data_IF_638309296840
#
_entry.id   IF_638309296840
#
_cell.length_a   1.000
_cell.length_b   1.000
_cell.length_c   1.000
_cell.angle_alpha   90.00
_cell.angle_beta   90.00
_cell.angle_gamma   90.00
#
_symmetry.space_group_name_H-M   'P 1'
#
loop_
_entity.id
_entity.type
_entity.pdbx_description
1 polymer ?
#
# COMPACT_ATOMS: atom_id res chain seq x y z
N UNK A 1 -57.40 -36.57 -8.31
CA UNK A 1 -56.77 -37.69 -7.82
C UNK A 1 -54.97 -37.24 -7.50
N UNK A 2 -55.08 -36.07 -6.57
CA UNK A 2 -53.63 -35.30 -7.09
C UNK A 2 -52.78 -35.48 -5.71
N UNK A 3 -51.17 -36.59 -5.69
CA UNK A 3 -50.97 -37.04 -4.96
C UNK A 3 -49.72 -35.71 -4.54
N UNK A 4 -49.43 -35.05 -3.50
CA UNK A 4 -48.73 -33.88 -3.12
C UNK A 4 -47.76 -35.24 -1.67
N UNK A 5 -46.59 -34.95 -2.69
CA UNK A 5 -45.40 -35.48 -1.71
C UNK A 5 -44.48 -34.50 -0.67
N UNK A 6 -44.57 -34.54 0.18
CA UNK A 6 -43.54 -33.55 1.02
C UNK A 6 -42.37 -33.98 1.19
N UNK A 7 -41.39 -33.49 0.82
CA UNK A 7 -39.78 -33.97 1.01
C UNK A 7 -39.49 -33.13 2.04
N UNK A 8 -39.06 -33.99 3.13
CA UNK A 8 -38.41 -33.65 4.73
C UNK A 8 -36.98 -33.50 4.23
N UNK A 9 -36.14 -32.71 4.53
CA UNK A 9 -34.45 -32.64 4.68
C UNK A 9 -34.28 -32.35 6.07
N UNK A 10 -33.46 -33.29 6.48
CA UNK A 10 -33.23 -33.20 8.27
C UNK A 10 -31.82 -32.46 8.48
N UNK A 11 -32.21 -31.76 9.38
CA UNK A 11 -30.54 -31.41 10.06
C UNK A 11 -29.55 -32.33 10.72
N UNK A 12 -28.27 -32.48 10.47
CA UNK A 12 -27.40 -33.24 11.18
C UNK A 12 -26.96 -32.26 12.15
N UNK A 13 -27.24 -32.74 13.32
CA UNK A 13 -26.77 -32.18 14.21
C UNK A 13 -25.38 -33.51 14.60
N UNK A 14 -23.98 -32.69 14.24
CA UNK A 14 -22.98 -33.79 15.22
C UNK A 14 -22.97 -33.58 16.49
N UNK A 15 -23.10 -34.91 17.53
CA UNK A 15 -23.18 -35.04 18.56
C UNK A 15 -21.63 -35.56 18.88
N UNK A 16 -20.42 -34.21 19.51
CA UNK A 16 -19.51 -34.45 20.72
C UNK A 16 -19.42 -34.72 22.05
N UNK A 17 -19.33 -35.60 22.82
CA UNK A 17 -19.34 -35.69 24.19
C UNK A 17 -18.34 -35.82 24.81
N UNK A 18 -17.82 -35.10 25.73
CA UNK A 18 -16.84 -35.22 26.79
C UNK A 18 -15.80 -35.21 26.75
N UNK A 19 -14.97 -34.60 27.61
CA UNK A 19 -14.53 -34.45 28.91
C UNK A 19 -14.38 -33.20 29.55
N UNK A 20 -14.86 -33.25 30.68
CA UNK A 20 -15.35 -32.05 31.85
C UNK A 20 -14.01 -31.52 32.41
N UNK A 21 -13.92 -30.40 32.45
CA UNK A 21 -12.58 -29.66 33.30
C UNK A 21 -12.97 -28.38 33.58
N UNK A 22 -13.51 -27.76 34.75
CA UNK A 22 -14.38 -26.47 35.59
C UNK A 22 -14.12 -25.59 35.06
N UNK A 23 -14.81 -24.14 35.25
CA UNK A 23 -14.80 -22.95 35.18
C UNK A 23 -15.69 -22.14 34.37
N UNK A 24 -16.77 -21.92 34.80
CA UNK A 24 -18.16 -20.46 34.70
C UNK A 24 -18.50 -20.54 33.57
N UNK A 25 -19.81 -21.28 32.56
CA UNK A 25 -20.85 -20.07 32.25
C UNK A 25 -21.02 -18.74 32.51
N UNK A 26 -21.14 -18.34 32.05
CA UNK A 26 -22.49 -17.16 31.59
C UNK A 26 -23.04 -17.00 30.17
N UNK A 27 -24.53 -16.81 30.17
CA UNK A 27 -25.16 -16.78 28.97
C UNK A 27 -24.96 -15.94 27.41
N UNK A 28 -25.28 -16.06 26.51
CA UNK A 28 -25.47 -15.36 26.20
C UNK A 28 -26.72 -15.71 24.62
N UNK A 29 -28.08 -15.06 24.94
CA UNK A 29 -29.29 -15.47 24.25
C UNK A 29 -28.96 -15.42 22.96
N UNK A 30 -29.47 -16.31 22.07
CA UNK A 30 -29.59 -15.95 20.68
C UNK A 30 -31.75 -15.34 20.68
N UNK A 31 -32.12 -14.71 19.91
CA UNK A 31 -32.84 -13.72 19.81
C UNK A 31 -33.60 -14.62 18.76
N UNK A 32 -34.82 -15.05 18.08
CA UNK A 32 -35.09 -15.64 17.70
C UNK A 32 -35.99 -15.08 16.24
N UNK A 33 -35.66 -13.99 14.94
CA UNK A 33 -36.49 -13.38 14.30
C UNK A 33 -38.18 -14.31 13.95
N UNK A 34 -39.04 -14.02 13.70
CA UNK A 34 -40.00 -14.75 13.47
C UNK A 34 -40.70 -13.67 12.59
N UNK A 35 -40.48 -14.08 11.00
CA UNK A 35 -41.21 -13.94 10.06
C UNK A 35 -42.56 -14.49 10.15
N UNK A 36 -43.94 -13.39 9.95
CA UNK A 36 -45.33 -13.81 9.26
C UNK A 36 -45.82 -12.36 8.71
N UNK A 37 -46.39 -13.03 7.55
CA UNK A 37 -46.68 -12.25 6.34
C UNK A 37 -47.88 -12.42 6.46
N UNK A 38 -48.97 -11.27 6.09
CA UNK A 38 -50.43 -11.15 5.84
C UNK A 38 -51.01 -9.84 5.41
N UNK A 39 -50.52 -8.87 4.25
CA UNK A 39 -51.71 -9.24 3.02
C UNK A 39 -52.72 -7.90 3.58
N UNK A 40 -52.80 -7.04 2.02
CA UNK A 40 -53.45 -6.50 1.75
C UNK A 40 -54.23 -4.95 2.25
N UNK A 41 -53.90 -4.01 1.65
CA UNK A 41 -54.89 -2.94 0.28
C UNK A 41 -54.46 -2.01 0.30
N UNK A 42 -54.91 -1.36 -0.65
CA UNK A 42 -54.42 -0.02 -1.56
C UNK A 42 -55.79 0.76 -1.24
N UNK A 43 -55.88 1.61 -1.11
CA UNK A 43 -56.58 3.12 -1.25
C UNK A 43 -55.65 4.36 -0.89
N UNK A 44 -55.59 5.71 -1.18
CA UNK A 44 -55.69 7.21 -0.83
C UNK A 44 -55.78 7.85 0.48
N UNK A 45 -54.81 8.61 0.24
CA UNK A 45 -55.53 10.02 0.91
C UNK A 45 -54.46 11.06 0.89
N UNK A 46 -54.91 12.76 0.45
CA UNK A 46 -53.65 13.80 0.35
C UNK A 46 -54.20 14.03 1.33
N UNK A 47 -53.28 15.07 2.15
CA UNK A 47 -53.06 16.35 3.15
C UNK A 47 -51.97 16.12 3.86
N UNK A 48 -51.04 17.51 4.23
CA UNK A 48 -51.50 18.88 4.17
C UNK A 48 -50.58 19.22 5.17
N UNK A 49 -49.81 20.29 4.98
CA UNK A 49 -49.47 21.16 6.11
C UNK A 49 -48.16 20.89 6.86
N UNK A 50 -46.91 21.07 7.01
CA UNK A 50 -46.12 22.19 6.90
C UNK A 50 -46.22 23.33 8.40
N UNK A 51 -45.04 24.26 8.38
CA UNK A 51 -44.56 24.98 9.42
C UNK A 51 -43.69 24.11 10.54
N UNK A 52 -42.54 24.88 11.08
CA UNK A 52 -41.88 26.26 10.68
C UNK A 52 -40.69 24.90 11.65
N UNK A 53 -39.21 25.90 10.87
CA UNK A 53 -38.37 27.02 10.94
C UNK A 53 -37.47 26.98 11.96
N UNK A 54 -36.33 26.86 11.47
CA UNK A 54 -34.73 27.47 12.09
C UNK A 54 -33.66 27.07 11.53
N UNK A 55 -32.47 27.87 11.05
CA UNK A 55 -31.58 28.62 11.43
C UNK A 55 -30.33 27.82 11.08
N UNK A 56 -30.24 27.60 9.94
CA UNK A 56 -27.95 27.73 9.56
C UNK A 56 -27.30 26.85 9.84
N UNK A 57 -25.84 27.17 8.73
CA UNK A 57 -25.13 26.27 8.39
C UNK A 57 -23.87 26.60 9.39
N UNK A 58 -23.48 25.68 10.02
CA UNK A 58 -21.80 25.64 10.55
C UNK A 58 -21.20 25.48 9.58
N UNK A 59 -20.46 26.66 8.87
CA UNK A 59 -19.01 27.21 8.27
C UNK A 59 -18.35 25.84 8.10
N UNK A 60 -17.61 25.54 6.69
CA UNK A 60 -17.02 24.81 6.04
C UNK A 60 -15.59 26.22 6.61
N UNK A 61 -14.69 26.24 7.24
CA UNK A 61 -13.49 26.70 7.42
C UNK A 61 -11.72 26.28 6.90
N UNK A 62 -12.24 26.73 5.38
CA UNK A 62 -11.19 27.31 5.05
C UNK A 62 -9.86 26.88 5.39
N UNK A 63 -8.95 25.87 4.31
CA UNK A 63 -7.89 25.80 3.74
C UNK A 63 -6.91 26.41 4.28
N UNK A 64 -6.22 26.48 4.64
CA UNK A 64 -5.01 26.99 5.16
C UNK A 64 -4.43 26.81 4.32
N UNK A 65 -4.37 28.14 3.46
CA UNK A 65 -3.51 29.00 2.47
C UNK A 65 -1.97 29.30 2.45
N UNK A 66 -1.28 29.05 3.84
CA UNK A 66 -0.01 29.10 4.25
C UNK A 66 0.64 27.80 4.08
N UNK A 67 0.18 26.70 3.88
CA UNK A 67 0.94 25.47 3.84
C UNK A 67 1.50 25.30 1.92
N UNK A 68 0.52 26.05 1.08
CA UNK A 68 1.01 26.23 -0.20
C UNK A 68 1.98 26.70 -0.64
N UNK A 69 2.23 27.94 0.02
CA UNK A 69 3.63 28.79 -0.43
C UNK A 69 4.94 28.53 0.31
N UNK A 70 4.96 27.86 1.63
CA UNK A 70 6.05 27.11 2.07
C UNK A 70 6.97 26.00 1.64
N UNK A 71 6.29 25.24 0.65
CA UNK A 71 6.86 24.01 -0.40
C UNK A 71 7.69 24.38 -1.51
N UNK A 72 6.40 25.18 -2.51
CA UNK A 72 6.62 25.60 -3.65
C UNK A 72 8.38 26.36 -3.78
N UNK A 73 8.75 27.12 -2.24
CA UNK A 73 9.62 27.65 -2.16
C UNK A 73 11.11 27.17 -2.26
N UNK A 74 11.50 25.39 -1.91
CA UNK A 74 12.53 24.93 -1.50
C UNK A 74 12.68 23.89 -2.58
N UNK A 75 12.27 23.79 -3.83
CA UNK A 75 12.59 23.62 -5.10
C UNK A 75 12.40 24.63 -6.31
N UNK A 76 13.82 25.08 -6.44
CA UNK A 76 14.49 24.81 -7.82
C UNK A 76 15.98 24.31 -7.52
N UNK A 77 16.03 23.23 -8.81
CA UNK A 77 17.11 23.36 -9.68
C UNK A 77 18.54 23.67 -9.22
N UNK A 78 19.54 22.17 -8.62
CA UNK A 78 20.61 22.01 -8.64
C UNK A 78 21.23 20.88 -9.34
N UNK A 79 21.26 20.87 -10.66
CA UNK A 79 21.88 20.39 -11.62
C UNK A 79 23.45 21.45 -11.88
N UNK A 80 24.46 20.58 -11.84
CA UNK A 80 25.97 21.26 -12.09
C UNK A 80 26.38 21.66 -11.14
N UNK A 81 27.35 20.58 -10.48
CA UNK A 81 28.85 20.40 -10.08
C UNK A 81 29.39 19.64 -9.18
N UNK A 82 29.63 18.13 -9.45
CA UNK A 82 30.41 17.13 -9.18
C UNK A 82 30.40 16.17 -9.81
N UNK A 83 30.88 16.18 -11.50
CA UNK A 83 31.81 15.49 -11.93
C UNK A 83 33.10 16.33 -12.30
N UNK A 84 34.22 16.20 -11.52
CA UNK A 84 35.47 16.23 -11.71
C UNK A 84 36.38 16.07 -10.24
N UNK A 85 37.11 15.34 -10.15
CA UNK A 85 38.27 15.15 -9.04
C UNK A 85 37.75 14.24 -8.06
N UNK A 86 38.42 13.19 -7.52
CA UNK A 86 39.61 12.70 -7.25
C UNK A 86 39.76 11.48 -7.70
N UNK A 87 41.11 11.40 -8.46
CA UNK A 87 41.79 10.19 -8.48
C UNK A 87 42.64 9.72 -7.79
N UNK A 88 42.55 8.79 -6.87
CA UNK A 88 44.28 8.20 -6.79
C UNK A 88 45.23 8.88 -5.58
N UNK A 89 45.27 8.91 -4.24
CA UNK A 89 46.50 8.55 -3.71
C UNK A 89 45.43 6.98 -2.48
N UNK A 90 46.84 6.27 -3.01
CA UNK A 90 47.32 5.17 -1.64
C UNK A 90 48.94 5.24 -1.39
N UNK A 91 48.73 5.62 0.06
CA UNK A 91 50.02 5.43 0.75
C UNK A 91 50.43 4.47 1.72
N UNK A 92 50.64 3.28 1.93
CA UNK A 92 51.16 2.17 2.87
C UNK A 92 51.54 3.38 3.95
N UNK A 93 50.95 3.19 5.01
CA UNK A 93 51.24 3.47 6.35
C UNK A 93 51.46 1.81 7.01
N UNK A 94 52.10 1.04 7.54
CA UNK A 94 52.28 0.13 8.15
C UNK A 94 52.78 0.39 9.07
N UNK A 95 51.71 0.14 10.98
CA UNK A 95 52.59 0.36 12.54
C UNK A 95 51.45 -0.46 13.25
N UNK A 96 52.09 -1.00 13.91
CA UNK A 96 51.29 -2.41 14.66
C UNK A 96 50.96 -2.28 15.69
N UNK A 97 49.88 -3.07 16.57
CA UNK A 97 49.75 -3.41 18.17
C UNK A 97 48.91 -2.67 18.96
N UNK A 98 47.64 -3.65 19.25
CA UNK A 98 47.07 -2.98 20.64
C UNK A 98 45.91 -3.86 20.25
N UNK A 99 45.46 -5.09 20.26
CA UNK A 99 44.24 -5.99 20.85
C UNK A 99 43.48 -5.46 22.18
N UNK A 100 42.45 -4.87 21.78
CA UNK A 100 41.28 -5.39 22.42
C UNK A 100 39.91 -5.66 22.24
N UNK A 101 39.48 -6.51 22.11
CA UNK A 101 38.66 -7.22 21.52
C UNK A 101 36.87 -6.99 22.50
N UNK A 102 36.31 -6.44 22.26
CA UNK A 102 35.18 -5.75 22.83
C UNK A 102 33.91 -6.30 21.83
N UNK A 103 33.32 -7.32 21.97
CA UNK A 103 31.96 -7.31 21.04
C UNK A 103 30.91 -6.23 20.69
N UNK A 104 31.17 -5.23 19.57
CA UNK A 104 30.31 -4.12 18.93
C UNK A 104 29.43 -5.01 18.37
N UNK A 105 28.01 -5.43 18.57
CA UNK A 105 27.25 -5.40 17.67
C UNK A 105 26.98 -4.80 16.74
N UNK A 106 27.12 -5.18 15.48
CA UNK A 106 27.30 -4.39 14.17
C UNK A 106 25.59 -3.41 14.20
N UNK A 107 25.84 -2.32 14.60
CA UNK A 107 24.72 -1.52 14.16
C UNK A 107 25.00 -1.74 13.07
N UNK A 108 23.89 -2.09 11.80
CA UNK A 108 23.80 -1.39 10.47
C UNK A 108 24.48 -0.08 10.54
N UNK A 109 25.37 0.41 10.10
CA UNK A 109 25.63 1.97 9.35
C UNK A 109 24.79 2.65 8.48
N UNK A 110 23.72 3.08 8.71
CA UNK A 110 23.11 3.98 7.57
C UNK A 110 24.26 4.98 7.29
N UNK A 111 24.65 5.03 5.80
CA UNK A 111 25.21 5.52 5.23
C UNK A 111 24.60 7.44 6.03
N UNK A 112 26.19 8.00 6.38
CA UNK A 112 25.98 9.44 7.04
C UNK A 112 25.36 10.43 6.55
N UNK A 113 24.85 10.23 5.30
CA UNK A 113 24.35 11.24 4.66
C UNK A 113 22.68 10.90 4.02
N UNK A 114 22.08 9.44 4.62
CA UNK A 114 20.57 9.59 4.08
C UNK A 114 19.72 10.50 4.99
N UNK A 115 18.82 11.31 4.49
CA UNK A 115 17.88 11.87 5.43
C UNK A 115 16.90 11.13 5.95
N UNK A 116 16.50 10.75 7.42
CA UNK A 116 15.71 10.03 8.56
C UNK A 116 14.93 10.77 8.57
N UNK A 117 14.41 12.48 8.35
CA UNK A 117 13.45 12.94 8.74
C UNK A 117 12.25 11.99 8.77
N UNK A 118 11.11 11.99 10.07
CA UNK A 118 10.07 11.16 9.59
C UNK A 118 9.00 11.51 8.61
N UNK A 119 8.56 11.01 8.20
CA UNK A 119 7.22 10.90 6.99
C UNK A 119 5.89 11.78 7.33
N UNK A 120 5.90 13.06 6.69
CA UNK A 120 4.62 13.31 7.40
C UNK A 120 3.33 12.50 7.21
N UNK A 121 2.54 11.98 8.22
CA UNK A 121 1.13 11.30 8.74
C UNK A 121 0.62 11.51 7.05
N UNK A 122 -0.95 10.62 6.96
CA UNK A 122 -1.28 10.24 5.37
C UNK A 122 -2.41 11.57 5.96
N UNK A 123 -2.71 12.22 4.67
CA UNK A 123 -3.42 13.18 4.21
C UNK A 123 -4.83 12.72 4.12
N UNK A 124 -6.21 13.12 4.66
CA UNK A 124 -7.42 12.99 4.62
C UNK A 124 -7.79 11.16 4.77
N UNK A 125 -9.18 10.83 4.76
CA UNK A 125 -9.97 9.23 4.50
C UNK A 125 -9.19 8.31 3.63
N UNK A 126 -8.21 7.13 3.96
CA UNK A 126 -8.43 6.02 3.35
C UNK A 126 -9.37 5.60 2.51
N UNK A 127 -9.16 5.25 1.52
CA UNK A 127 -9.96 4.17 0.27
C UNK A 127 -9.53 2.97 -0.05
N UNK A 128 -10.47 2.51 -0.56
CA UNK A 128 -10.00 1.09 -1.40
C UNK A 128 -9.31 1.66 -3.12
N UNK A 129 -9.38 3.01 -3.41
CA UNK A 129 -8.78 3.20 -4.48
C UNK A 129 -6.97 4.08 -4.02
N UNK A 130 -7.02 3.73 -2.71
CA UNK A 130 -5.49 4.64 -2.52
C UNK A 130 -4.74 3.81 -1.64
N UNK A 131 -5.28 2.48 -1.32
CA UNK A 131 -5.13 1.40 -0.21
C UNK A 131 -3.99 0.53 -1.25
N UNK A 132 -3.38 -0.10 -0.95
CA UNK A 132 -2.04 -1.00 -1.54
C UNK A 132 -2.21 -2.31 -0.59
N UNK A 133 -1.98 -3.28 -1.04
CA UNK A 133 -1.48 -4.50 -0.30
C UNK A 133 -0.45 -5.91 -0.92
N UNK A 134 0.35 -6.51 -0.21
CA UNK A 134 0.86 -7.43 -0.26
C UNK A 134 0.31 -8.74 0.23
N UNK A 135 -0.10 -9.88 -0.76
CA UNK A 135 -0.59 -11.16 -0.22
C UNK A 135 1.07 -12.18 -0.19
N UNK A 136 0.68 -12.02 -1.83
CA UNK A 136 2.34 -12.95 -2.87
C UNK A 136 2.45 -12.27 -3.38
N UNK A 137 3.32 -12.90 -4.56
CA UNK A 137 4.17 -12.78 -6.00
C UNK A 137 2.59 -12.80 -6.95
N UNK A 138 1.57 -13.14 -6.59
CA UNK A 138 0.23 -13.16 -7.29
C UNK A 138 -0.92 -12.04 -6.67
N UNK A 139 -0.71 -11.87 -5.85
CA UNK A 139 -1.89 -10.95 -4.99
C UNK A 139 -1.26 -9.69 -4.33
N UNK A 140 -1.06 -8.63 -4.90
CA UNK A 140 -0.73 -7.72 -4.58
C UNK A 140 -1.76 -6.65 -5.66
N UNK A 141 -1.39 -4.95 -5.22
CA UNK A 141 -2.14 -3.85 -5.21
C UNK A 141 -0.60 -2.85 -5.63
N UNK A 142 -0.50 -2.35 -6.39
CA UNK A 142 0.42 -0.91 -6.26
C UNK A 142 -0.19 0.31 -7.33
N UNK A 143 0.26 1.47 -6.71
CA UNK A 143 -0.36 2.55 -6.83
C UNK A 143 0.26 3.98 -8.69
N UNK A 144 -0.62 3.64 -8.86
CA UNK A 144 -0.13 4.20 -10.55
C UNK A 144 -0.96 5.10 -11.18
N UNK A 145 -0.74 6.40 -12.31
CA UNK A 145 -1.11 7.04 -12.97
C UNK A 145 -2.87 6.73 -12.79
N UNK A 146 -3.51 7.57 -12.71
CA UNK A 146 -4.94 7.53 -13.49
C UNK A 146 -5.79 8.07 -14.64
N UNK A 147 -4.46 8.77 -15.25
CA UNK A 147 -4.67 9.10 -16.39
C UNK A 147 -3.69 8.77 -17.33
N UNK A 148 -4.20 8.36 -18.27
CA UNK A 148 -3.13 7.89 -19.95
C UNK A 148 -2.53 8.72 -20.28
N UNK A 149 -0.55 8.38 -20.23
CA UNK A 149 0.51 9.30 -20.57
C UNK A 149 0.37 9.74 -19.32
N UNK A 150 0.46 10.17 -18.11
CA UNK A 150 0.51 10.88 -16.99
C UNK A 150 1.88 10.31 -16.81
N UNK A 151 3.09 11.10 -16.18
CA UNK A 151 4.21 10.62 -15.56
C UNK A 151 3.76 10.15 -14.31
N UNK A 152 4.61 9.03 -13.94
CA UNK A 152 4.30 8.80 -12.07
C UNK A 152 4.40 9.55 -11.48
N UNK A 153 5.73 10.85 -11.49
CA UNK A 153 6.11 11.45 -10.49
C UNK A 153 5.22 12.97 -10.60
N UNK A 154 4.29 13.20 -11.83
CA UNK A 154 3.38 13.82 -11.64
C UNK A 154 1.98 13.39 -11.11
N UNK A 155 1.69 11.93 -11.00
CA UNK A 155 0.44 11.15 -10.76
C UNK A 155 0.54 11.28 -8.79
N UNK A 156 1.43 11.81 -8.26
CA UNK A 156 1.98 11.09 -6.80
C UNK A 156 0.71 11.90 -5.56
N UNK A 157 -0.09 12.82 -5.82
CA UNK A 157 -0.80 13.46 -5.04
C UNK A 157 -2.39 12.73 -5.95
N UNK A 158 -2.52 12.20 -6.83
CA UNK A 158 -4.09 11.76 -7.55
C UNK A 158 -3.69 9.96 -8.21
N UNK A 159 -2.71 9.15 -8.05
CA UNK A 159 -2.29 8.04 -8.12
C UNK A 159 -3.90 7.34 -7.45
N UNK A 160 -3.65 5.99 -8.29
CA UNK A 160 -4.76 5.03 -7.90
C UNK A 160 -4.36 3.45 -8.08
N UNK A 161 -4.83 2.55 -6.83
CA UNK A 161 -4.45 1.22 -6.51
C UNK A 161 -5.03 0.58 -7.73
N UNK A 162 -4.35 0.05 -8.24
CA UNK A 162 -4.49 -1.12 -9.19
C UNK A 162 -4.09 -2.40 -8.48
N UNK A 163 -4.56 -3.30 -9.18
CA UNK A 163 -4.42 -4.72 -8.36
C UNK A 163 -3.75 -5.71 -9.44
N UNK A 164 -3.45 -7.11 -9.05
CA UNK A 164 -3.13 -7.87 -9.86
C UNK A 164 -4.42 -8.53 -10.38
N UNK A 165 -4.39 -8.96 -11.23
CA UNK A 165 -5.57 -10.22 -12.32
C UNK A 165 -6.42 -11.32 -11.19
N UNK A 166 -6.98 -10.90 -10.65
CA UNK A 166 -7.60 -12.40 -9.65
C UNK A 166 -7.32 -12.18 -8.35
N UNK A 167 -6.88 -11.09 -7.96
CA UNK A 167 -6.51 -10.61 -6.46
C UNK A 167 -7.81 -10.98 -5.78
N UNK A 168 -7.43 -11.54 -4.64
CA UNK A 168 -8.28 -12.17 -3.54
C UNK A 168 -9.16 -10.47 -2.93
N UNK A 169 -8.71 -9.74 -2.84
CA UNK A 169 -9.02 -8.10 -2.23
C UNK A 169 -10.12 -7.75 -2.92
N UNK A 170 -11.72 -8.07 -2.67
CA UNK A 170 -12.92 -7.53 -3.05
C UNK A 170 -12.96 -6.86 -3.63
N UNK A 171 -12.15 -5.63 -2.61
CA UNK A 171 -12.13 -4.18 -2.94
C UNK A 171 -11.50 -3.58 -4.00
N UNK A 172 -10.68 -4.60 -4.91
CA UNK A 172 -9.86 -3.94 -5.91
C UNK A 172 -10.99 -3.84 -7.27
N UNK A 173 -11.22 -2.63 -7.72
CA UNK A 173 -11.71 -1.94 -8.43
C UNK A 173 -11.03 -2.49 -9.65
N UNK A 174 -9.48 -2.15 -10.12
CA UNK A 174 -9.02 -1.89 -11.11
C UNK A 174 -7.61 -2.79 -11.17
N UNK A 175 -8.28 -4.03 -11.66
CA UNK A 175 -6.93 -5.07 -12.54
C UNK A 175 -6.53 -4.62 -13.36
N UNK A 176 -4.95 -4.96 -13.02
CA UNK A 176 -3.82 -4.77 -14.38
C UNK A 176 -4.30 -4.95 -15.27
N UNK A 177 -4.21 -4.84 -16.20
CA UNK A 177 -3.85 -5.59 -18.03
C UNK A 177 -2.86 -6.83 -17.66
N UNK A 178 -3.41 -7.80 -17.96
CA UNK A 178 -3.08 -9.24 -18.44
C UNK A 178 -1.59 -9.09 -19.11
N UNK A 179 -0.84 -9.84 -18.23
CA UNK A 179 0.93 -9.78 -19.10
C UNK A 179 1.71 -7.91 -18.35
N UNK A 180 0.92 -7.46 -17.86
CA UNK A 180 1.67 -5.61 -17.00
C UNK A 180 2.89 -5.93 -16.01
N UNK A 181 2.21 -7.31 -15.40
CA UNK A 181 3.39 -8.27 -14.63
C UNK A 181 3.94 -9.00 -14.98
N UNK A 182 5.18 -9.05 -15.76
CA UNK A 182 5.72 -10.34 -16.29
C UNK A 182 6.29 -10.89 -14.96
N UNK A 183 7.13 -10.53 -14.38
CA UNK A 183 7.32 -11.10 -12.52
C UNK A 183 7.42 -9.91 -11.84
N UNK A 184 6.88 -11.10 -10.39
CA UNK A 184 7.46 -10.70 -8.72
C UNK A 184 7.99 -11.51 -7.71
N UNK A 185 8.25 -11.03 -6.98
CA UNK A 185 9.14 -11.29 -5.85
C UNK A 185 9.06 -11.10 -4.58
N UNK A 186 7.85 -11.41 -3.99
CA UNK A 186 7.66 -11.51 -2.18
C UNK A 186 8.64 -11.46 -0.78
N UNK A 187 9.31 -10.56 -0.52
CA UNK A 187 10.33 -11.14 0.58
C UNK A 187 9.53 -10.58 2.24
N UNK A 188 10.23 -10.99 3.27
CA UNK A 188 9.32 -9.88 4.27
C UNK A 188 10.58 -10.37 5.08
N UNK A 189 10.89 -9.51 5.84
CA UNK A 189 11.59 -9.17 6.80
C UNK A 189 11.37 -10.60 8.01
N UNK A 190 12.46 -10.91 8.94
CA UNK A 190 12.63 -12.06 9.42
C UNK A 190 11.80 -11.83 11.48
N UNK A 191 11.93 -10.40 11.36
CA UNK A 191 11.32 -9.74 12.66
C UNK A 191 9.62 -8.93 12.33
N UNK A 192 9.46 -9.58 11.08
CA UNK A 192 8.09 -8.63 10.94
C UNK A 192 8.18 -7.82 10.89
N UNK A 193 9.28 -6.61 10.51
CA UNK A 193 9.52 -5.17 10.32
C UNK A 193 8.55 -4.49 8.84
N UNK A 194 8.61 -5.52 7.85
CA UNK A 194 8.48 -5.10 6.62
C UNK A 194 8.07 -6.34 5.68
N UNK A 195 6.94 -6.28 4.99
CA UNK A 195 6.93 -6.89 3.32
C UNK A 195 6.94 -6.13 2.32
N UNK A 196 7.55 -6.49 1.13
CA UNK A 196 8.11 -6.06 -0.02
C UNK A 196 7.66 -6.78 -1.24
N UNK A 197 7.03 -6.04 -2.25
CA UNK A 197 7.29 -6.82 -3.56
C UNK A 197 8.18 -6.24 -4.31
N UNK A 198 8.94 -6.56 -5.19
CA UNK A 198 9.76 -6.33 -6.61
C UNK A 198 9.34 -7.13 -7.85
N UNK A 199 8.92 -6.88 -8.96
CA UNK A 199 9.47 -7.15 -10.02
C UNK A 199 9.54 -6.28 -11.10
N UNK A 200 9.09 -6.76 -12.67
CA UNK A 200 9.47 -6.75 -13.71
C UNK A 200 7.96 -6.22 -14.27
N UNK A 201 8.00 -5.09 -15.38
CA UNK A 201 6.51 -4.58 -15.73
C UNK A 201 6.89 -4.90 -17.50
N UNK A 202 5.88 -4.98 -17.84
CA UNK A 202 5.46 -4.89 -19.64
C UNK A 202 4.99 -3.55 -19.54
N UNK A 203 5.64 -2.63 -20.01
CA UNK A 203 4.57 -1.13 -20.09
C UNK A 203 4.12 -1.08 -21.30
N UNK A 204 4.25 -2.17 -22.13
CA UNK A 204 3.01 -2.01 -23.55
C UNK A 204 2.00 -2.75 -23.10
N UNK A 205 1.37 -3.33 -21.79
CA UNK A 205 -0.03 -3.55 -21.35
C UNK A 205 -0.37 -2.62 -20.20
N UNK A 206 -0.38 -1.30 -20.22
CA UNK A 206 -0.49 -0.30 -19.79
C UNK A 206 -0.67 1.20 -20.29
N UNK A 207 -1.04 1.55 -19.41
CA UNK A 207 -1.17 3.46 -20.11
C UNK A 207 -0.19 4.03 -19.75
N UNK A 208 1.22 3.71 -19.56
CA UNK A 208 2.25 4.57 -18.68
C UNK A 208 3.48 4.80 -20.04
N UNK A 209 3.94 6.06 -19.83
CA UNK A 209 4.64 6.47 -20.60
C UNK A 209 6.26 5.58 -20.63
N UNK A 210 6.05 4.68 -21.45
CA UNK A 210 7.56 3.76 -21.67
C UNK A 210 9.11 4.28 -21.37
N UNK A 211 8.82 5.90 -21.75
CA UNK A 211 10.14 6.83 -21.67
C UNK A 211 9.89 7.15 -20.01
N UNK A 212 9.14 7.44 -19.40
CA UNK A 212 8.95 7.89 -17.71
C UNK A 212 9.88 6.97 -17.18
N UNK A 213 10.84 7.73 -16.19
CA UNK A 213 11.75 7.19 -15.15
C UNK A 213 11.56 7.17 -14.35
N UNK A 214 10.33 7.39 -13.56
CA UNK A 214 9.24 6.92 -12.58
C UNK A 214 8.97 8.32 -11.68
N UNK A 215 8.20 7.31 -10.57
CA UNK A 215 8.40 8.51 -9.19
C UNK A 215 7.84 7.50 -8.11
N UNK A 216 7.50 8.11 -7.37
CA UNK A 216 7.14 7.51 -5.40
C UNK A 216 5.90 7.66 -5.39
N UNK A 217 5.55 6.99 -4.61
CA UNK A 217 4.18 6.93 -3.68
C UNK A 217 4.22 6.47 -2.35
N UNK A 218 3.93 7.33 -1.58
CA UNK A 218 4.41 6.94 -0.02
C UNK A 218 3.20 7.40 1.21
N UNK A 219 3.61 6.91 2.52
CA UNK A 219 2.74 7.06 3.29
C UNK A 219 1.97 8.42 3.09
N UNK A 220 2.42 9.57 2.59
CA UNK A 220 1.71 11.19 2.42
C UNK A 220 0.91 11.12 1.53
N UNK A 221 1.05 10.33 0.16
CA UNK A 221 0.29 10.74 -1.58
C UNK A 221 0.12 9.63 -1.76
N UNK A 222 -0.75 9.22 -2.58
CA UNK A 222 -2.22 10.23 -2.79
C UNK A 222 -2.80 10.51 -1.08
N UNK A 223 -3.64 11.69 -1.31
CA UNK A 223 -4.53 11.26 0.05
C UNK A 223 -4.94 10.11 0.24
N UNK A 224 -4.75 9.58 1.85
CA UNK A 224 -5.57 8.36 2.16
C UNK A 224 -4.62 7.45 1.83
N UNK A 225 -3.33 7.51 1.29
CA UNK A 225 -2.49 6.46 1.08
C UNK A 225 -2.49 5.45 2.27
N UNK A 226 -2.49 4.11 2.20
CA UNK A 226 -1.87 3.29 2.97
C UNK A 226 -1.59 2.08 2.59
N UNK A 227 -0.78 1.21 2.88
CA UNK A 227 -0.49 0.08 2.91
C UNK A 227 -1.33 -1.10 3.91
N UNK A 228 -2.34 -1.87 3.62
CA UNK A 228 -2.61 -2.79 4.29
C UNK A 228 -2.06 -3.57 5.51
N UNK A 229 -0.90 -3.83 5.08
CA UNK A 229 0.23 -4.33 6.15
C UNK A 229 1.33 -3.21 7.16
N UNK A 230 0.66 -3.16 8.32
CA UNK A 230 0.61 -2.58 9.32
C UNK A 230 -0.23 -1.12 9.68
N UNK A 231 -1.25 -1.66 8.61
CA UNK A 231 -2.53 -0.44 8.46
C UNK A 231 -1.89 0.87 8.14
N UNK A 232 -3.45 1.32 8.44
CA UNK A 232 -3.26 3.16 8.44
C UNK A 232 -2.41 3.95 8.96
N UNK A 233 -1.29 5.25 8.44
CA UNK A 233 -0.46 5.50 9.37
C UNK A 233 0.92 4.50 8.72
N UNK A 234 1.08 3.41 8.71
CA UNK A 234 1.95 2.50 8.63
C UNK A 234 3.54 3.39 7.65
N UNK A 235 4.39 3.29 7.45
CA UNK A 235 5.31 3.93 6.74
C UNK A 235 5.19 2.80 5.48
N UNK A 236 4.88 3.11 3.99
CA UNK A 236 5.10 2.14 2.70
C UNK A 236 5.83 3.19 1.93
N UNK A 237 6.84 2.79 0.94
CA UNK A 237 7.29 3.76 -0.22
C UNK A 237 7.09 2.73 -1.37
N UNK A 238 7.08 3.12 -2.29
CA UNK A 238 6.13 2.46 -3.85
C UNK A 238 6.79 3.49 -4.92
N UNK A 239 7.90 2.56 -5.83
CA UNK A 239 8.72 3.12 -7.07
C UNK A 239 8.00 2.35 -8.12
N UNK A 240 7.60 3.47 -9.09
CA UNK A 240 7.42 2.53 -10.61
C UNK A 240 8.35 3.34 -11.27
N UNK A 241 9.03 2.43 -12.19
CA UNK A 241 9.94 2.80 -13.33
C UNK A 241 9.86 2.58 -14.54
N UNK A 242 8.67 3.02 -15.34
CA UNK A 242 8.44 2.44 -16.68
C UNK A 242 9.33 2.40 -17.70
N UNK A 243 10.21 3.11 -17.72
CA UNK A 243 11.45 3.25 -18.35
C UNK A 243 12.80 2.17 -18.07
N UNK A 244 12.53 1.74 -17.16
CA UNK A 244 13.41 0.57 -16.42
C UNK A 244 12.72 -0.62 -16.61
N UNK A 245 11.11 -0.75 -16.51
CA UNK A 245 10.60 -1.92 -16.99
C UNK A 245 10.23 -2.40 -15.39
N UNK A 246 10.13 -1.85 -14.34
CA UNK A 246 10.22 -2.39 -12.96
C UNK A 246 9.27 -1.82 -12.22
N UNK A 247 9.31 -2.15 -10.56
CA UNK A 247 8.36 -1.65 -9.89
C UNK A 247 9.06 -1.78 -8.39
N UNK A 248 8.64 -1.22 -7.71
CA UNK A 248 8.86 -1.93 -5.95
C UNK A 248 8.41 -1.14 -5.36
N UNK A 249 8.08 -2.00 -4.00
CA UNK A 249 6.92 -1.50 -2.85
C UNK A 249 7.02 -2.02 -1.87
N UNK A 250 7.51 -1.40 -0.42
CA UNK A 250 7.61 -2.39 0.74
C UNK A 250 6.80 -1.37 1.35
N UNK A 251 6.26 -2.65 2.66
CA UNK A 251 5.19 -1.58 3.30
C UNK A 251 5.80 -2.23 4.75
N UNK A 252 5.91 -1.18 5.69
CA UNK A 252 6.68 -1.38 6.89
C UNK A 252 5.33 -2.01 8.07
N UNK A 253 5.74 -2.28 8.98
CA UNK A 253 4.69 -2.52 10.11
C UNK A 253 4.25 -1.84 11.26
N UNK A 254 4.90 -0.17 11.37
CA UNK A 254 5.00 1.15 11.69
C UNK A 254 5.18 2.46 11.28
N UNK A 255 4.58 3.25 11.71
CA UNK A 255 4.89 4.95 11.47
C UNK A 255 5.79 5.64 11.47
N UNK A 256 6.61 6.02 10.64
CA UNK A 256 7.80 6.70 10.83
C UNK A 256 9.33 6.16 10.15
N UNK A 257 8.83 4.87 9.82
CA UNK A 257 10.03 3.66 9.73
C UNK A 257 11.25 4.33 8.57
N UNK A 258 11.63 5.17 8.88
CA UNK A 258 12.60 5.46 7.65
C UNK A 258 14.21 4.84 7.59
N UNK A 259 13.74 3.47 8.36
CA UNK A 259 15.17 2.75 8.21
C UNK A 259 15.09 1.42 7.48
N UNK A 260 13.51 1.20 7.23
CA UNK A 260 13.00 0.66 6.59
C UNK A 260 12.27 0.90 5.09
N UNK A 261 11.11 1.71 5.35
CA UNK A 261 10.70 2.74 4.26
C UNK A 261 10.98 4.33 3.88
N UNK A 262 12.46 4.06 3.42
CA UNK A 262 12.53 5.35 3.95
C UNK A 262 12.24 6.43 2.78
N UNK A 263 10.75 7.57 2.73
CA UNK A 263 10.46 7.98 1.60
C UNK A 263 11.31 9.14 1.00
N UNK A 264 12.10 9.56 1.43
CA UNK A 264 13.00 10.29 0.97
C UNK A 264 14.23 10.09 0.16
N UNK A 265 14.42 8.87 -0.79
CA UNK A 265 15.11 8.17 -1.84
C UNK A 265 13.97 8.06 -3.35
N UNK A 266 13.08 9.24 -3.53
CA UNK A 266 12.43 8.98 -4.43
C UNK A 266 12.91 9.33 -5.79
N UNK A 267 14.56 9.93 -6.00
CA UNK A 267 15.13 9.43 -7.02
C UNK A 267 16.26 8.34 -7.21
N UNK A 268 16.66 7.58 -5.90
CA UNK A 268 17.46 6.68 -5.74
C UNK A 268 16.94 5.45 -6.41
N UNK A 269 16.19 5.17 -7.09
CA UNK A 269 15.30 4.17 -7.83
C UNK A 269 15.15 2.78 -7.09
N UNK A 270 14.43 2.16 -7.70
CA UNK A 270 14.05 0.52 -7.25
C UNK A 270 15.09 0.08 -6.51
N UNK A 271 16.61 -0.05 -7.42
CA UNK A 271 17.30 -1.15 -6.74
C UNK A 271 17.91 -0.43 -5.70
N UNK A 272 17.67 0.74 -5.16
CA UNK A 272 18.30 1.53 -4.30
C UNK A 272 17.76 1.83 -2.98
N UNK A 273 16.67 2.35 -3.05
CA UNK A 273 15.50 2.54 -2.25
C UNK A 273 14.98 1.34 -1.60
N UNK A 274 14.43 -0.25 -2.57
CA UNK A 274 14.11 -1.37 -2.02
C UNK A 274 14.93 -2.44 -2.90
N UNK A 275 16.34 -2.64 -2.07
CA UNK A 275 17.01 -3.77 -2.46
C UNK A 275 16.32 -5.06 -3.00
N UNK A 276 16.40 -5.51 -3.92
CA UNK A 276 15.09 -6.79 -3.75
C UNK A 276 15.64 -7.37 -5.00
N UNK A 277 14.51 -8.68 -6.07
CA UNK A 277 14.90 -8.99 -6.84
C UNK A 277 13.98 -8.86 -8.33
N UNK A 278 15.09 -8.14 -9.16
CA UNK A 278 14.60 -7.92 -10.36
C UNK A 278 15.39 -8.20 -11.77
N UNK A 279 15.92 -10.00 -11.78
CA UNK A 279 16.00 -10.52 -12.54
C UNK A 279 15.73 -12.11 -11.86
N UNK A 280 14.80 -12.40 -12.95
CA UNK A 280 14.09 -13.75 -13.04
C UNK A 280 14.40 -14.78 -13.95
N UNK A 281 15.63 -15.81 -13.58
CA UNK A 281 16.41 -16.33 -14.89
C UNK A 281 15.40 -17.27 -14.63
N UNK A 282 14.77 -18.12 -14.26
CA UNK A 282 13.48 -19.33 -14.11
C UNK A 282 12.31 -18.58 -14.72
N UNK A 283 12.41 -17.89 -15.18
CA UNK A 283 11.57 -17.14 -15.98
C UNK A 283 12.03 -16.99 -17.46
N UNK A 284 13.02 -16.60 -17.47
CA UNK A 284 13.92 -15.63 -18.72
C UNK A 284 13.08 -14.31 -18.80
N UNK A 285 13.43 -13.87 -17.49
CA UNK A 285 12.56 -12.38 -17.86
C UNK A 285 13.70 -11.51 -16.49
N UNK A 286 14.51 -10.67 -17.10
CA UNK A 286 15.11 -9.18 -16.58
C UNK A 286 14.17 -7.97 -16.82
N UNK A 287 14.35 -7.20 -15.89
CA UNK A 287 13.74 -5.99 -15.94
C UNK A 287 14.72 -4.52 -16.75
N UNK A 288 15.32 -5.23 -17.10
CA UNK A 288 16.49 -4.11 -17.65
C UNK A 288 16.38 -4.90 -19.45
N UNK A 289 15.77 -5.75 -19.54
CA UNK A 289 15.12 -6.20 -20.99
C UNK A 289 14.02 -6.01 -21.40
#
# INVERSE_FOLDING_TARGET
MTITTTTSLAAFCVLLFSLAGLGEARRVGCNSYADSGSSLSIADAFTGSAVSGNDAPLSVDYADSRWLQQDALQWPSRISARLSADNVHAQLGTTTRGRNSLGKRASKTVPRDLDMRPTPEPTGASSTSTTVHITDEHDFALLLPNRAGELVSDAESDGAAFCTPGSSDSSCTQPFQDGFVRAARVTKADDGAWIQVTGCLDTSKSFLDPSDTGGQFDVRFPNGAQCTFGGYGASFIELVEPAANRFCMRCCSSADDQENCNSHQDRAGCQTAIPGTYSFPELGVSCED
#
